data_IF_304567415413
#
_entry.id   IF_304567415413
#
_cell.length_a   1.000
_cell.length_b   1.000
_cell.length_c   1.000
_cell.angle_alpha   90.00
_cell.angle_beta   90.00
_cell.angle_gamma   90.00
#
_symmetry.space_group_name_H-M   'P 1'
#
loop_
_entity.id
_entity.type
_entity.pdbx_description
1 polymer ?
#
# COMPACT_ATOMS: atom_id res chain seq x y z
N UNK A 1 12.14 14.93 52.85
CA UNK A 1 10.87 15.37 52.25
C UNK A 1 11.66 15.20 50.45
N UNK A 2 11.07 14.03 49.65
CA UNK A 2 11.43 13.38 48.73
C UNK A 2 10.86 14.34 47.46
N UNK A 3 11.76 15.35 47.10
CA UNK A 3 10.91 15.94 45.25
C UNK A 3 10.45 14.77 44.07
N UNK A 4 9.91 14.34 43.95
CA UNK A 4 9.45 13.83 42.90
C UNK A 4 9.72 14.34 41.23
N UNK A 5 10.54 13.50 40.30
CA UNK A 5 10.25 14.33 39.43
C UNK A 5 9.01 14.23 38.61
N UNK A 6 8.45 14.97 38.19
CA UNK A 6 7.03 15.46 37.32
C UNK A 6 7.30 14.38 36.55
N UNK A 7 6.36 13.57 35.84
CA UNK A 7 6.64 12.95 35.27
C UNK A 7 5.92 13.84 33.61
N UNK A 8 6.30 13.87 32.47
CA UNK A 8 6.52 14.83 31.66
C UNK A 8 4.57 13.75 31.21
N UNK A 9 3.91 14.44 31.16
CA UNK A 9 2.08 13.79 30.50
C UNK A 9 2.53 13.71 29.45
N UNK A 10 2.42 12.05 28.94
CA UNK A 10 2.49 11.78 27.39
C UNK A 10 1.44 12.68 27.27
N UNK A 11 2.00 13.74 26.49
CA UNK A 11 0.75 14.29 25.68
C UNK A 11 0.26 13.52 24.26
N UNK A 12 -1.57 13.40 24.48
CA UNK A 12 -1.61 12.43 23.47
C UNK A 12 -1.81 12.47 22.37
N UNK A 13 -1.37 11.57 21.63
CA UNK A 13 -0.51 11.66 20.30
C UNK A 13 -1.99 12.20 19.55
N UNK A 14 -1.76 13.08 18.48
CA UNK A 14 -2.88 13.87 17.53
C UNK A 14 -3.62 12.74 17.24
N UNK A 15 -4.68 12.15 17.37
CA UNK A 15 -5.94 10.99 16.35
C UNK A 15 -5.47 11.90 14.73
N UNK A 16 -5.13 12.11 14.16
CA UNK A 16 -5.16 12.41 12.49
C UNK A 16 -6.49 11.57 12.12
N UNK A 17 -7.95 12.59 12.33
CA UNK A 17 -8.74 12.59 12.15
C UNK A 17 -8.60 12.10 10.50
N UNK A 18 -8.90 10.98 10.05
CA UNK A 18 -9.19 10.44 8.45
C UNK A 18 -9.94 11.38 8.01
N UNK A 19 -9.50 12.18 7.12
CA UNK A 19 -10.76 13.14 6.51
C UNK A 19 -11.29 12.21 5.63
N UNK A 20 -12.65 11.72 5.76
CA UNK A 20 -13.29 11.32 4.65
C UNK A 20 -13.01 12.12 3.54
N UNK A 21 -12.42 11.90 2.24
CA UNK A 21 -12.60 12.23 1.16
C UNK A 21 -13.77 11.66 0.09
N UNK A 22 -14.37 13.20 0.38
CA UNK A 22 -15.73 13.14 -0.62
C UNK A 22 -15.53 12.15 -1.55
N UNK A 23 -16.56 11.07 -2.28
CA UNK A 23 -16.80 10.21 -2.94
C UNK A 23 -16.72 11.58 -4.32
N UNK A 24 -16.16 10.79 -5.61
CA UNK A 24 -16.31 11.90 -6.79
C UNK A 24 -17.83 11.19 -7.66
N UNK A 25 -18.74 11.77 -7.28
CA UNK A 25 -19.85 11.51 -7.81
C UNK A 25 -20.05 11.72 -9.19
N UNK A 26 -20.43 10.79 -10.67
CA UNK A 26 -19.81 10.86 -12.16
C UNK A 26 -21.19 11.59 -11.90
N UNK A 27 -20.71 13.20 -12.42
CA UNK A 27 -21.75 13.93 -13.45
C UNK A 27 -21.99 13.24 -14.12
N UNK A 28 -23.88 13.03 -14.93
CA UNK A 28 -24.22 12.40 -15.66
C UNK A 28 -23.97 13.98 -16.85
N UNK A 29 -22.87 13.31 -17.74
CA UNK A 29 -23.51 14.61 -19.01
C UNK A 29 -23.93 12.93 -20.23
N UNK A 30 -24.77 13.36 -20.71
CA UNK A 30 -25.44 12.99 -21.87
C UNK A 30 -24.99 13.62 -22.64
N UNK A 31 -24.07 13.14 -23.87
CA UNK A 31 -23.89 13.58 -25.22
C UNK A 31 -25.06 12.83 -25.99
N UNK A 32 -25.89 13.95 -26.87
CA UNK A 32 -26.48 13.80 -27.63
C UNK A 32 -25.90 13.33 -29.12
N UNK A 33 -26.28 12.30 -29.60
CA UNK A 33 -26.19 11.67 -30.91
C UNK A 33 -26.43 12.46 -31.71
N UNK A 34 -25.28 13.32 -32.57
CA UNK A 34 -25.53 14.25 -33.42
C UNK A 34 -25.35 13.38 -34.35
N UNK A 35 -26.53 13.13 -35.32
CA UNK A 35 -26.45 12.18 -36.47
C UNK A 35 -25.37 12.58 -38.07
N UNK A 36 -24.19 11.77 -37.80
CA UNK A 36 -23.31 12.31 -38.92
C UNK A 36 -23.96 11.21 -39.81
N UNK A 37 -24.68 11.64 -40.88
CA UNK A 37 -24.95 10.72 -42.26
C UNK A 37 -23.83 10.84 -42.92
N UNK A 38 -23.04 10.24 -43.14
CA UNK A 38 -21.94 9.99 -44.01
C UNK A 38 -22.21 9.14 -45.35
N UNK A 39 -22.31 9.30 -46.63
CA UNK A 39 -22.74 8.97 -47.57
C UNK A 39 -22.05 6.79 -48.05
N UNK A 40 -22.61 6.40 -48.89
CA UNK A 40 -22.28 4.94 -49.65
C UNK A 40 -21.98 5.25 -50.29
N UNK A 41 -20.36 4.51 -50.05
CA UNK A 41 -19.33 4.38 -51.06
C UNK A 41 -19.69 2.55 -51.51
N UNK A 42 -20.03 2.58 -52.95
CA UNK A 42 -19.83 1.24 -53.25
C UNK A 42 -18.68 0.84 -53.82
N UNK A 43 -18.28 -0.54 -52.98
CA UNK A 43 -16.71 -0.85 -52.75
C UNK A 43 -16.80 -2.76 -52.94
N UNK A 44 -16.85 -3.41 -52.98
CA UNK A 44 -16.77 -4.90 -53.10
C UNK A 44 -15.85 -5.44 -51.82
N UNK A 45 -16.55 -6.24 -50.68
CA UNK A 45 -16.24 -6.38 -49.46
C UNK A 45 -14.38 -7.03 -49.90
N UNK A 46 -13.71 -6.79 -49.21
CA UNK A 46 -12.27 -7.39 -48.82
C UNK A 46 -12.58 -9.09 -48.25
N UNK A 47 -12.13 -9.98 -48.85
CA UNK A 47 -12.53 -11.19 -48.28
C UNK A 47 -11.87 -11.15 -46.28
N UNK A 48 -12.25 -10.80 -45.37
CA UNK A 48 -11.87 -10.01 -43.60
C UNK A 48 -11.40 -11.98 -43.60
N UNK A 49 -10.37 -12.25 -43.09
CA UNK A 49 -10.06 -13.44 -41.74
C UNK A 49 -11.30 -13.19 -40.82
N UNK A 50 -11.70 -14.11 -40.90
CA UNK A 50 -12.66 -14.15 -39.15
C UNK A 50 -11.96 -14.11 -38.28
N UNK A 51 -12.30 -12.43 -37.62
CA UNK A 51 -11.17 -12.39 -36.28
C UNK A 51 -11.94 -12.90 -35.14
N UNK A 52 -10.92 -13.56 -34.52
CA UNK A 52 -11.35 -14.76 -33.30
C UNK A 52 -11.63 -14.01 -32.70
N UNK A 53 -12.79 -13.97 -31.28
CA UNK A 53 -13.43 -13.32 -30.52
C UNK A 53 -11.92 -12.83 -29.98
N UNK A 54 -11.77 -11.13 -29.36
CA UNK A 54 -10.82 -10.54 -28.56
C UNK A 54 -11.41 -11.54 -27.31
N UNK A 55 -10.93 -11.98 -26.23
CA UNK A 55 -11.17 -12.32 -25.51
C UNK A 55 -11.21 -11.42 -24.15
N UNK A 56 -12.12 -10.57 -23.78
CA UNK A 56 -12.27 -9.53 -22.55
C UNK A 56 -12.20 -9.85 -21.31
N UNK A 57 -10.84 -9.31 -21.08
CA UNK A 57 -10.09 -10.15 -19.37
C UNK A 57 -11.59 -9.98 -18.10
N UNK A 58 -11.63 -11.49 -17.88
CA UNK A 58 -12.58 -11.95 -16.62
C UNK A 58 -12.28 -10.53 -15.91
N UNK A 59 -13.57 -10.05 -15.12
CA UNK A 59 -13.54 -9.05 -13.65
C UNK A 59 -13.14 -9.47 -12.60
N UNK A 60 -11.98 -8.51 -11.97
CA UNK A 60 -11.65 -9.54 -10.76
C UNK A 60 -12.71 -9.48 -9.72
N UNK A 61 -14.29 -9.01 -9.90
CA UNK A 61 -15.00 -9.16 -8.72
C UNK A 61 -16.34 -10.02 -9.67
N UNK A 62 -16.81 -10.68 -9.12
CA UNK A 62 -17.94 -11.24 -9.53
C UNK A 62 -19.26 -10.31 -9.41
N UNK A 63 -20.28 -10.58 -10.38
CA UNK A 63 -21.48 -9.94 -10.19
C UNK A 63 -22.23 -9.55 -8.60
N UNK A 64 -21.65 -10.31 -7.56
CA UNK A 64 -21.97 -10.47 -6.40
C UNK A 64 -21.45 -9.48 -5.65
N UNK A 65 -20.48 -8.82 -5.95
CA UNK A 65 -19.02 -7.90 -5.52
C UNK A 65 -17.68 -8.65 -5.07
N UNK A 66 -17.99 -9.75 -4.93
CA UNK A 66 -17.21 -10.47 -4.12
C UNK A 66 -15.81 -11.11 -5.52
N UNK A 67 -14.45 -10.49 -4.78
CA UNK A 67 -13.44 -10.99 -5.47
C UNK A 67 -13.41 -12.36 -6.06
N UNK A 68 -12.72 -12.68 -7.50
CA UNK A 68 -12.50 -13.82 -7.98
C UNK A 68 -11.58 -14.68 -6.85
N UNK A 69 -10.96 -15.76 -7.62
CA UNK A 69 -9.90 -16.32 -7.10
C UNK A 69 -9.29 -16.06 -7.92
N UNK A 70 -8.91 -15.99 -8.79
CA UNK A 70 -7.50 -15.57 -9.34
C UNK A 70 -7.11 -14.07 -9.04
N UNK A 71 -8.37 -12.86 -8.87
CA UNK A 71 -7.96 -11.31 -8.35
C UNK A 71 -7.12 -11.61 -7.23
N UNK A 72 -7.52 -12.60 -6.36
CA UNK A 72 -7.17 -12.79 -4.70
C UNK A 72 -5.50 -13.44 -5.06
N UNK A 73 -5.30 -14.39 -5.47
CA UNK A 73 -4.15 -15.08 -5.91
C UNK A 73 -3.31 -14.25 -6.29
N UNK A 74 -3.55 -13.43 -7.58
CA UNK A 74 -2.58 -12.16 -8.06
C UNK A 74 -2.37 -11.26 -7.24
N UNK A 75 -3.11 -10.75 -6.32
CA UNK A 75 -2.98 -9.80 -4.83
C UNK A 75 -2.24 -10.25 -4.04
N UNK A 76 -1.76 -11.80 -3.85
CA UNK A 76 -1.57 -12.47 -2.83
C UNK A 76 0.07 -12.70 -3.76
N UNK A 77 0.16 -12.68 -4.74
CA UNK A 77 1.53 -12.99 -5.50
C UNK A 77 2.58 -11.95 -5.60
N UNK A 78 1.59 -10.43 -5.82
CA UNK A 78 2.11 -9.10 -5.87
C UNK A 78 2.49 -8.73 -4.28
N UNK A 79 1.37 -8.96 -3.53
CA UNK A 79 2.00 -8.77 -1.95
C UNK A 79 3.15 -9.62 -1.56
N UNK A 80 3.41 -10.85 -1.93
CA UNK A 80 4.76 -11.23 -1.69
C UNK A 80 5.54 -11.17 -2.28
N UNK A 81 5.61 -10.65 -3.76
CA UNK A 81 6.64 -9.72 -4.55
C UNK A 81 7.13 -8.64 -4.18
N UNK A 82 6.64 -7.94 -3.16
CA UNK A 82 6.44 -6.63 -2.61
C UNK A 82 7.00 -6.29 -1.28
N UNK A 83 6.71 -7.86 -0.68
CA UNK A 83 7.50 -7.98 0.94
C UNK A 83 8.52 -8.39 0.92
N UNK A 84 9.19 -9.22 -0.13
CA UNK A 84 10.54 -9.80 -0.22
C UNK A 84 11.35 -8.62 -0.71
N UNK A 85 10.95 -7.43 -0.90
CA UNK A 85 12.25 -5.87 -1.09
C UNK A 85 11.60 -5.12 -0.02
N UNK A 86 10.53 -4.84 0.28
CA UNK A 86 10.23 -3.92 1.37
C UNK A 86 10.64 -3.84 2.33
N UNK A 87 11.31 -4.52 3.34
CA UNK A 87 12.40 -4.09 4.53
C UNK A 87 13.55 -3.54 4.73
N UNK A 88 13.86 -3.77 3.42
CA UNK A 88 15.40 -3.01 2.60
C UNK A 88 15.73 -1.53 2.55
N UNK A 89 13.67 -1.09 1.34
CA UNK A 89 13.02 -0.03 1.21
C UNK A 89 12.94 1.12 2.35
N UNK A 90 12.27 0.02 3.53
CA UNK A 90 11.68 1.02 5.05
C UNK A 90 13.12 0.77 5.61
N UNK A 91 14.06 0.12 5.71
CA UNK A 91 15.26 0.46 6.69
C UNK A 91 15.72 1.96 5.81
N UNK A 92 16.26 1.82 4.28
CA UNK A 92 17.14 3.26 3.50
C UNK A 92 15.76 4.23 4.10
N UNK A 93 14.35 4.83 4.93
CA UNK A 93 13.50 5.33 4.86
C UNK A 93 14.91 6.41 6.29
N UNK A 94 14.50 7.80 6.40
CA UNK A 94 15.04 8.44 7.74
C UNK A 94 14.48 7.78 9.11
N UNK A 95 13.00 7.47 9.20
CA UNK A 95 12.11 6.69 10.04
C UNK A 95 12.97 5.16 10.38
N UNK A 96 13.05 4.63 9.20
CA UNK A 96 13.82 2.97 9.94
C UNK A 96 15.45 3.36 9.93
N UNK A 97 16.26 4.18 10.29
CA UNK A 97 17.58 4.52 10.45
C UNK A 97 17.60 4.86 11.52
N UNK A 98 16.38 5.75 11.94
CA UNK A 98 16.43 6.35 13.22
C UNK A 98 15.72 4.87 14.50
N UNK A 99 15.20 3.67 13.80
CA UNK A 99 14.50 2.89 14.66
C UNK A 99 15.99 2.24 15.16
N UNK A 100 16.65 2.07 13.88
CA UNK A 100 18.17 1.07 14.18
C UNK A 100 18.99 1.62 15.04
N UNK A 101 18.99 2.67 14.91
CA UNK A 101 20.02 3.73 15.85
C UNK A 101 19.71 3.49 17.38
N UNK A 102 18.39 3.59 17.20
CA UNK A 102 17.65 3.16 18.97
C UNK A 102 17.56 1.87 19.46
N UNK A 103 17.31 0.73 18.55
CA UNK A 103 17.82 -0.36 18.82
C UNK A 103 19.60 -0.79 19.04
N UNK A 104 20.22 -0.37 17.98
CA UNK A 104 22.43 -0.33 18.55
C UNK A 104 22.36 0.80 19.77
N UNK A 105 21.81 1.75 20.47
CA UNK A 105 21.72 2.55 21.49
C UNK A 105 21.09 1.52 23.15
N UNK A 106 19.65 0.97 22.24
CA UNK A 106 19.81 0.30 24.11
C UNK A 106 20.16 -1.26 23.78
N UNK A 107 21.11 -1.64 22.87
CA UNK A 107 21.75 -3.08 22.97
C UNK A 107 23.39 -2.77 23.23
N UNK A 108 24.10 -1.19 23.42
CA UNK A 108 25.09 -1.40 24.05
C UNK A 108 24.90 -0.68 25.65
N UNK A 109 23.81 -0.06 25.70
CA UNK A 109 23.56 0.44 27.05
C UNK A 109 23.39 -1.34 27.44
N UNK A 110 22.76 -1.98 27.12
CA UNK A 110 22.26 -3.65 27.73
C UNK A 110 24.24 -4.30 27.85
N UNK A 111 25.07 -3.91 26.85
CA UNK A 111 25.89 -4.56 26.64
C UNK A 111 26.67 -3.83 28.11
N UNK A 112 27.29 -2.81 28.32
CA UNK A 112 27.83 -2.18 29.12
C UNK A 112 27.48 -1.91 30.47
N UNK A 113 25.99 -2.31 30.71
CA UNK A 113 25.37 -3.19 32.06
C UNK A 113 25.95 -4.29 32.45
N UNK A 114 25.53 -5.00 31.69
CA UNK A 114 26.24 -6.74 31.54
C UNK A 114 27.96 -6.76 31.93
N UNK A 115 28.31 -5.93 31.64
CA UNK A 115 30.48 -5.48 31.63
C UNK A 115 30.25 -5.07 33.27
N UNK A 116 29.85 -4.42 33.71
CA UNK A 116 29.60 -3.70 35.18
C UNK A 116 29.29 -4.88 36.04
N UNK A 117 28.25 -5.39 36.00
CA UNK A 117 27.84 -6.51 36.77
C UNK A 117 28.86 -7.52 36.80
N UNK A 118 29.36 -7.95 35.60
CA UNK A 118 30.79 -9.30 35.65
C UNK A 118 31.53 -8.75 36.30
N UNK A 119 32.44 -7.66 36.15
CA UNK A 119 33.33 -7.03 37.43
C UNK A 119 32.87 -6.71 38.45
N UNK A 120 31.40 -6.93 39.20
CA UNK A 120 30.91 -6.67 40.26
C UNK A 120 30.74 -7.95 40.93
N UNK A 121 30.96 -8.98 40.09
CA UNK A 121 31.22 -10.58 40.37
C UNK A 121 32.32 -11.15 40.58
N UNK A 122 33.61 -10.41 39.59
CA UNK A 122 34.83 -11.01 39.75
C UNK A 122 35.72 -10.28 40.47
N UNK A 123 35.05 -9.26 41.63
CA UNK A 123 35.69 -8.40 42.62
C UNK A 123 35.01 -8.86 44.00
#
# INVERSE_FOLDING_TARGET
MSESPKDPAAEPMPVLDAEVVPDPSPATETPEPTASEAAASDAPPPATPTAAPIAVPASDYTDAGVPTFDAVREKIESIAGRAMGARELDADTPAGRSLDEQWEDRQKAARSRLDEIRKSMDS
#
